data_IF_425639652430
#
_entry.id   IF_425639652430
#
_cell.length_a   1.000
_cell.length_b   1.000
_cell.length_c   1.000
_cell.angle_alpha   90.00
_cell.angle_beta   90.00
_cell.angle_gamma   90.00
#
_symmetry.space_group_name_H-M   'P 1'
#
loop_
_entity.id
_entity.type
_entity.pdbx_description
1 polymer ?
#
# COMPACT_ATOMS: atom_id res chain seq x y z
N UNK A 1 -20.14 21.49 45.50
CA UNK A 1 -21.14 21.46 44.09
C UNK A 1 -21.71 20.29 43.78
N UNK A 2 -23.28 19.88 43.36
CA UNK A 2 -24.14 18.75 44.29
C UNK A 2 -23.82 17.77 43.40
N UNK A 3 -23.91 16.04 44.28
CA UNK A 3 -23.86 15.20 43.69
C UNK A 3 -23.74 14.87 42.23
N UNK A 4 -25.52 15.08 41.90
CA UNK A 4 -25.94 15.32 40.94
C UNK A 4 -25.20 15.84 39.44
N UNK A 5 -24.87 17.06 39.70
CA UNK A 5 -24.11 18.00 39.00
C UNK A 5 -22.80 17.73 38.41
N UNK A 6 -21.78 16.90 39.31
CA UNK A 6 -20.61 15.85 38.88
C UNK A 6 -20.81 15.36 38.50
N UNK A 7 -21.92 13.92 38.73
CA UNK A 7 -22.32 13.09 37.95
C UNK A 7 -22.66 13.38 35.67
N UNK A 8 -23.43 14.85 35.96
CA UNK A 8 -24.35 14.79 34.73
C UNK A 8 -22.56 15.33 33.85
N UNK A 9 -21.42 16.59 34.72
CA UNK A 9 -20.51 16.52 34.03
C UNK A 9 -19.84 15.66 33.46
N UNK A 10 -19.33 14.82 34.25
CA UNK A 10 -18.67 13.70 34.26
C UNK A 10 -18.96 12.73 32.46
N UNK A 11 -21.03 12.58 33.00
CA UNK A 11 -20.94 12.58 31.63
C UNK A 11 -20.91 12.74 30.36
N UNK A 12 -21.35 14.58 30.58
CA UNK A 12 -21.42 15.36 29.15
C UNK A 12 -19.46 14.92 28.83
N UNK A 13 -19.05 15.14 29.76
CA UNK A 13 -16.92 14.87 29.17
C UNK A 13 -16.98 13.45 28.56
N UNK A 14 -17.83 12.54 29.36
CA UNK A 14 -17.13 11.13 28.84
C UNK A 14 -17.28 11.13 27.20
N UNK A 15 -18.72 11.26 26.94
CA UNK A 15 -19.53 11.36 25.83
C UNK A 15 -19.09 12.33 25.19
N UNK A 16 -18.61 13.62 25.08
CA UNK A 16 -17.98 14.15 24.21
C UNK A 16 -16.04 14.05 24.05
N UNK A 17 -15.43 12.91 25.10
CA UNK A 17 -14.22 12.46 24.70
C UNK A 17 -14.45 11.47 23.73
N UNK A 18 -15.67 10.52 24.10
CA UNK A 18 -16.04 9.20 23.36
C UNK A 18 -16.47 9.83 21.82
N UNK A 19 -17.00 11.18 21.96
CA UNK A 19 -17.27 11.72 20.05
C UNK A 19 -16.25 11.72 19.69
N UNK A 20 -15.13 12.48 20.22
CA UNK A 20 -13.72 13.53 19.84
C UNK A 20 -13.18 11.87 19.49
N UNK A 21 -12.82 11.00 19.94
CA UNK A 21 -12.14 9.50 19.87
C UNK A 21 -12.76 8.85 18.08
N UNK A 22 -14.39 8.90 18.31
CA UNK A 22 -14.43 8.13 17.35
C UNK A 22 -14.73 9.10 16.00
N UNK A 23 -15.03 10.26 16.02
CA UNK A 23 -15.34 10.78 15.04
C UNK A 23 -13.82 11.64 14.30
N UNK A 24 -13.01 12.21 15.09
CA UNK A 24 -11.63 12.47 15.31
C UNK A 24 -10.65 12.05 15.11
N UNK A 25 -10.01 10.56 15.87
CA UNK A 25 -9.04 10.17 16.29
C UNK A 25 -8.97 9.25 15.46
N UNK A 26 -10.19 8.19 15.04
CA UNK A 26 -10.02 6.69 14.67
C UNK A 26 -9.69 7.08 13.02
N UNK A 27 -10.45 7.79 12.03
CA UNK A 27 -10.72 8.37 10.96
C UNK A 27 -9.63 8.95 10.98
N UNK A 28 -8.65 9.99 11.24
CA UNK A 28 -7.61 10.53 10.87
C UNK A 28 -6.49 9.83 11.13
N UNK A 29 -6.50 8.74 12.03
CA UNK A 29 -5.59 7.78 12.15
C UNK A 29 -5.31 6.80 10.98
N UNK A 30 -6.27 6.24 11.06
CA UNK A 30 -6.60 5.09 9.81
C UNK A 30 -6.14 6.17 8.37
N UNK A 31 -6.20 7.43 8.29
CA UNK A 31 -6.25 7.93 6.77
C UNK A 31 -4.63 8.23 7.04
N UNK A 32 -4.07 8.92 7.82
CA UNK A 32 -2.39 9.25 7.95
C UNK A 32 -1.76 8.31 8.13
N UNK A 33 -2.17 7.00 8.46
CA UNK A 33 -1.63 5.69 8.78
C UNK A 33 -1.91 4.37 8.08
N UNK A 34 -2.36 4.67 6.65
CA UNK A 34 -3.30 3.59 6.01
C UNK A 34 -1.98 2.62 5.66
N UNK A 35 -0.61 2.98 5.22
CA UNK A 35 0.15 2.00 4.65
C UNK A 35 0.85 1.31 5.99
N UNK A 36 0.66 1.77 7.14
CA UNK A 36 1.27 1.23 8.26
C UNK A 36 0.19 0.08 8.68
N UNK A 37 -0.99 0.40 8.73
CA UNK A 37 -2.20 -0.97 8.86
C UNK A 37 -1.72 -1.88 7.95
N UNK A 38 -2.13 -1.31 6.40
CA UNK A 38 -2.23 -2.52 4.60
C UNK A 38 -1.36 -3.50 5.06
N UNK A 39 -0.20 -2.93 5.44
CA UNK A 39 0.96 -3.70 5.72
C UNK A 39 1.57 -4.70 6.76
N UNK A 40 0.74 -4.51 7.67
CA UNK A 40 0.61 -5.72 8.94
C UNK A 40 -0.62 -6.18 9.17
N UNK A 41 -1.95 -6.12 7.97
CA UNK A 41 -3.29 -7.14 8.02
C UNK A 41 -2.69 -8.49 7.91
N UNK A 42 -3.18 -9.70 8.61
CA UNK A 42 -2.29 -10.63 7.80
C UNK A 42 -3.23 -10.92 6.43
N UNK A 43 -2.62 -11.62 5.67
CA UNK A 43 -2.86 -11.12 3.80
C UNK A 43 -2.28 -13.08 3.54
N UNK A 44 -2.75 -13.74 2.90
CA UNK A 44 -2.43 -14.73 2.30
C UNK A 44 -1.17 -14.34 1.22
N UNK A 45 -0.37 -15.48 1.48
CA UNK A 45 0.90 -15.23 0.39
C UNK A 45 0.66 -14.94 -0.87
N UNK A 46 1.26 -14.72 -1.77
CA UNK A 46 1.42 -13.15 -3.09
C UNK A 46 0.01 -12.55 -3.43
N UNK A 47 -0.47 -12.14 -2.10
CA UNK A 47 -1.54 -11.20 -2.14
C UNK A 47 -0.53 -9.87 -1.52
N UNK A 48 -1.05 -8.63 -2.48
CA UNK A 48 -0.27 -7.42 -1.84
C UNK A 48 -0.94 -6.22 -1.44
N UNK A 49 -1.71 -6.13 -0.86
CA UNK A 49 -2.95 -5.08 -0.42
C UNK A 49 -2.46 -3.99 -0.60
N UNK A 50 -1.34 -3.22 -0.67
CA UNK A 50 -0.76 -1.82 -0.48
C UNK A 50 -1.18 -1.14 -2.21
N UNK A 51 -1.17 -2.36 -3.48
CA UNK A 51 -1.09 -1.95 -4.89
C UNK A 51 -2.64 -1.35 -4.61
N UNK A 52 -3.94 -2.10 -3.72
CA UNK A 52 -5.24 -1.58 -4.05
C UNK A 52 -5.31 -0.29 -3.28
N UNK A 53 -4.24 0.63 -2.14
CA UNK A 53 -3.79 1.50 -1.62
C UNK A 53 -3.85 2.90 -2.26
N UNK A 54 -2.50 2.02 -3.85
CA UNK A 54 -2.13 2.90 -4.36
C UNK A 54 -3.12 3.40 -5.37
N UNK A 55 -4.41 3.03 -5.28
CA UNK A 55 -6.03 3.46 -6.40
C UNK A 55 -6.04 4.62 -5.89
N UNK A 56 -6.14 4.63 -4.35
CA UNK A 56 -6.63 5.77 -3.43
C UNK A 56 -6.08 6.73 -2.82
N UNK A 57 -4.54 6.49 -2.92
CA UNK A 57 -3.70 7.53 -1.94
C UNK A 57 -2.37 7.38 -2.53
N UNK A 58 -1.75 8.53 -2.82
CA UNK A 58 -0.48 8.78 -3.07
C UNK A 58 0.47 7.86 -1.96
N UNK A 59 1.71 7.37 -2.46
CA UNK A 59 2.95 7.33 -2.20
C UNK A 59 3.90 7.90 -2.07
N UNK A 60 4.48 8.43 -0.99
CA UNK A 60 5.63 9.43 -1.41
C UNK A 60 7.04 8.43 -0.84
N UNK A 61 8.21 9.29 -1.86
CA UNK A 61 9.28 8.82 -0.88
C UNK A 61 9.84 8.06 0.50
N UNK A 62 9.33 9.37 1.62
CA UNK A 62 9.57 8.79 3.03
C UNK A 62 8.94 7.61 3.12
N UNK A 63 7.86 6.80 2.64
CA UNK A 63 7.27 5.55 2.66
C UNK A 63 8.17 4.64 2.43
N UNK A 64 8.73 4.46 1.20
CA UNK A 64 9.28 3.69 0.24
C UNK A 64 10.85 3.53 1.25
N UNK A 65 11.61 4.64 2.12
CA UNK A 65 12.71 4.85 2.43
C UNK A 65 13.70 4.70 1.52
N UNK A 66 15.03 3.84 2.10
CA UNK A 66 16.09 3.42 1.26
C UNK A 66 16.00 2.55 0.50
N UNK A 67 14.54 2.25 -0.50
CA UNK A 67 14.54 1.41 -1.97
C UNK A 67 16.16 1.19 -2.54
N UNK A 68 16.86 1.77 -2.09
CA UNK A 68 18.08 2.01 -3.13
C UNK A 68 19.11 0.32 -2.80
N UNK A 69 18.89 -0.47 -2.32
CA UNK A 69 19.65 -1.40 -2.82
C UNK A 69 19.04 -1.75 -3.74
N UNK A 70 17.71 -2.08 -4.25
CA UNK A 70 17.52 -2.49 -5.76
C UNK A 70 17.84 -1.03 -6.67
N UNK A 71 19.17 -1.23 -6.96
CA UNK A 71 19.51 -0.22 -8.25
C UNK A 71 18.35 0.02 -9.13
N UNK A 72 18.41 1.61 -9.65
CA UNK A 72 17.87 2.01 -10.59
C UNK A 72 16.19 2.50 -10.02
N UNK A 73 15.83 2.54 -9.38
CA UNK A 73 13.90 2.98 -8.53
C UNK A 73 14.06 4.26 -8.78
N UNK A 74 12.83 4.77 -8.94
CA UNK A 74 11.95 6.15 -8.89
C UNK A 74 10.81 6.51 -8.72
N UNK A 75 10.04 6.99 -7.94
CA UNK A 75 8.81 6.92 -7.80
C UNK A 75 8.47 8.43 -8.68
N UNK A 76 7.75 8.35 -9.59
CA UNK A 76 6.98 9.43 -10.44
C UNK A 76 5.57 9.37 -10.18
N UNK A 77 5.19 10.76 -10.42
CA UNK A 77 3.69 11.12 -10.26
C UNK A 77 3.18 11.17 -11.77
N UNK A 78 2.17 10.63 -11.86
CA UNK A 78 1.62 10.93 -13.43
C UNK A 78 0.53 12.08 -13.72
N UNK A 79 0.66 13.10 -13.87
CA UNK A 79 -0.70 14.05 -14.12
C UNK A 79 -1.14 13.96 -15.25
N UNK A 80 -2.79 12.98 -15.36
CA UNK A 80 -3.54 13.07 -16.12
C UNK A 80 -4.63 14.30 -16.01
N UNK A 81 -4.20 15.50 -16.86
CA UNK A 81 -4.25 16.15 -16.74
C UNK A 81 -5.97 16.67 -17.18
N UNK A 82 -7.14 15.90 -16.38
CA UNK A 82 -8.64 16.44 -16.70
C UNK A 82 -9.28 16.47 -14.95
N UNK A 83 -10.45 16.85 -15.54
CA UNK A 83 -11.23 17.29 -14.02
C UNK A 83 -11.36 16.55 -13.08
N UNK A 84 -10.73 15.45 -13.31
CA UNK A 84 -10.28 14.26 -11.89
C UNK A 84 -9.02 13.53 -12.14
N UNK A 85 -7.96 15.27 -12.40
CA UNK A 85 -6.69 14.68 -12.18
C UNK A 85 -5.83 14.11 -10.71
N UNK A 86 -5.74 13.16 -10.69
CA UNK A 86 -5.23 11.73 -9.98
C UNK A 86 -3.60 11.83 -9.92
N UNK A 87 -2.39 12.51 -8.76
CA UNK A 87 -1.45 12.08 -9.37
C UNK A 87 -1.32 10.58 -9.40
N UNK A 88 -0.73 9.65 -10.07
CA UNK A 88 -0.86 7.93 -9.94
C UNK A 88 0.53 7.75 -9.63
N UNK A 89 0.41 7.26 -8.50
CA UNK A 89 2.41 6.92 -7.94
C UNK A 89 2.37 5.72 -9.14
N UNK A 90 3.90 5.64 -9.61
CA UNK A 90 4.41 4.74 -10.03
C UNK A 90 6.00 4.56 -10.14
N UNK A 91 6.15 3.63 -9.24
CA UNK A 91 7.39 2.99 -9.19
C UNK A 91 8.01 2.34 -10.49
N UNK A 92 9.12 2.88 -10.86
CA UNK A 92 9.48 2.77 -11.93
C UNK A 92 10.98 2.02 -11.78
N UNK A 93 11.14 1.04 -12.29
CA UNK A 93 13.13 0.49 -12.44
C UNK A 93 13.53 -0.43 -13.54
N UNK A 94 15.00 -0.70 -13.31
CA UNK A 94 15.65 -1.35 -14.34
C UNK A 94 16.19 -2.63 -13.72
N UNK A 95 16.80 -3.43 -14.91
CA UNK A 95 17.32 -4.38 -13.86
C UNK A 95 17.06 -5.46 -12.90
N UNK A 96 15.48 -5.64 -13.02
CA UNK A 96 14.76 -6.69 -12.32
C UNK A 96 14.98 -7.47 -12.72
N UNK A 97 14.96 -8.55 -13.46
CA UNK A 97 15.44 -10.14 -14.09
C UNK A 97 16.53 -9.94 -15.08
N UNK A 98 17.01 -9.51 -15.85
CA UNK A 98 18.19 -9.75 -16.40
C UNK A 98 18.55 -7.67 -16.94
N UNK A 99 20.22 -7.68 -17.40
CA UNK A 99 20.56 -6.39 -17.53
C UNK A 99 20.28 -5.60 -18.63
N UNK A 100 19.81 -4.22 -18.01
CA UNK A 100 18.97 -3.61 -19.68
C UNK A 100 17.28 -3.52 -19.55
N UNK A 101 16.56 -4.65 -18.46
CA UNK A 101 15.46 -4.87 -18.48
C UNK A 101 15.01 -3.34 -17.69
N UNK A 102 13.37 -3.44 -18.07
CA UNK A 102 12.14 -2.16 -17.55
C UNK A 102 11.28 -2.85 -16.75
N UNK A 103 10.66 -2.16 -15.36
CA UNK A 103 9.49 -2.81 -14.87
C UNK A 103 8.83 -1.19 -14.44
N UNK A 104 7.22 -1.27 -14.07
CA UNK A 104 6.86 -0.49 -14.01
C UNK A 104 5.56 -1.18 -12.75
N UNK A 105 5.87 -0.60 -11.59
CA UNK A 105 4.46 -1.04 -10.48
C UNK A 105 3.44 0.03 -10.82
N UNK A 106 2.11 0.04 -10.94
CA UNK A 106 1.12 1.24 -10.75
C UNK A 106 0.05 0.86 -9.40
N UNK A 107 -0.81 1.77 -9.72
CA UNK A 107 -1.84 1.18 -8.78
C UNK A 107 -2.37 -0.21 -8.90
N UNK A 108 -2.60 -1.02 -10.13
CA UNK A 108 -3.51 -1.72 -10.40
C UNK A 108 -2.35 -2.95 -11.04
N UNK A 109 -1.13 -2.77 -11.51
CA UNK A 109 -0.88 -3.25 -12.22
C UNK A 109 0.75 -3.77 -12.01
N UNK A 110 1.55 -4.39 -12.45
CA UNK A 110 3.44 -4.75 -12.71
C UNK A 110 3.37 -5.12 -14.17
N UNK A 111 3.90 -3.67 -15.04
CA UNK A 111 4.43 -4.07 -16.52
C UNK A 111 5.73 -3.96 -16.27
N UNK A 112 6.01 -5.37 -17.15
CA UNK A 112 7.78 -5.60 -17.49
C UNK A 112 7.98 -5.57 -18.81
N UNK A 113 9.22 -5.42 -19.04
CA UNK A 113 9.69 -4.96 -20.35
C UNK A 113 11.18 -5.32 -20.47
N UNK A 114 11.76 -5.93 -22.11
CA UNK A 114 12.49 -6.73 -21.83
C UNK A 114 13.15 -5.95 -22.41
N UNK A 115 12.83 -4.84 -23.41
CA UNK A 115 13.66 -4.44 -24.29
C UNK A 115 13.31 -2.30 -24.33
N UNK A 116 12.29 -2.27 -23.46
CA UNK A 116 11.77 -0.48 -23.82
C UNK A 116 11.35 -0.61 -22.42
N UNK A 117 11.62 0.56 -22.22
CA UNK A 117 11.27 1.54 -20.81
C UNK A 117 9.55 2.61 -21.01
N UNK A 118 9.68 1.98 -23.04
CA UNK A 118 8.19 2.74 -23.21
C UNK A 118 7.52 1.38 -23.74
N UNK A 119 6.49 1.18 -22.49
CA UNK A 119 5.59 0.17 -22.17
C UNK A 119 4.48 0.01 -23.12
N UNK A 120 4.11 1.08 -24.27
CA UNK A 120 3.09 1.16 -24.99
C UNK A 120 3.86 0.34 -26.48
N UNK A 121 4.91 0.75 -26.54
CA UNK A 121 5.78 0.20 -28.14
C UNK A 121 6.26 -0.63 -27.48
N UNK A 122 6.29 -1.20 -26.20
CA UNK A 122 7.19 -2.20 -25.76
C UNK A 122 6.78 -4.04 -26.78
N UNK A 123 7.31 -4.52 -27.43
CA UNK A 123 7.18 -5.79 -27.87
C UNK A 123 7.38 -7.24 -27.06
N UNK A 124 8.02 -6.91 -26.11
CA UNK A 124 8.77 -8.01 -25.39
C UNK A 124 7.84 -7.65 -23.88
N UNK A 125 6.91 -7.77 -23.45
CA UNK A 125 6.50 -7.79 -22.01
C UNK A 125 5.74 -8.45 -21.44
N UNK A 126 5.57 -8.55 -20.36
CA UNK A 126 4.70 -8.96 -19.30
C UNK A 126 3.94 -8.31 -18.07
N UNK A 127 2.54 -8.13 -18.18
CA UNK A 127 1.83 -7.28 -17.56
C UNK A 127 1.02 -8.01 -16.52
N UNK A 128 0.93 -8.06 -15.23
CA UNK A 128 0.56 -8.65 -14.02
C UNK A 128 -0.49 -7.50 -13.74
N UNK A 129 -1.69 -7.91 -13.85
CA UNK A 129 -2.87 -6.82 -13.13
C UNK A 129 -3.48 -7.42 -12.08
N UNK A 130 -3.63 -6.98 -11.32
CA UNK A 130 -4.38 -6.99 -9.62
C UNK A 130 -5.80 -6.70 -9.77
N UNK A 131 -6.36 -7.52 -8.85
CA UNK A 131 -7.67 -6.61 -8.38
C UNK A 131 -7.24 -5.98 -7.19
N UNK A 132 -8.82 -5.53 -6.48
CA UNK A 132 -8.84 -4.62 -5.60
C UNK A 132 -8.45 -5.53 -4.06
N UNK A 133 -7.80 -6.48 -3.90
CA UNK A 133 -7.29 -7.13 -2.89
C UNK A 133 -6.04 -7.56 -3.27
N UNK A 134 -5.36 -6.49 -3.92
CA UNK A 134 -3.93 -7.36 -4.44
C UNK A 134 -3.63 -8.62 -4.44
N UNK A 135 -4.69 -9.39 -5.28
CA UNK A 135 -4.41 -10.57 -6.03
C UNK A 135 -4.78 -10.65 -7.45
N UNK A 136 -3.30 -11.25 -7.79
CA UNK A 136 -3.37 -11.41 -9.44
C UNK A 136 -4.39 -12.27 -10.14
N UNK A 137 -5.01 -11.20 -10.76
CA UNK A 137 -6.16 -11.19 -11.57
C UNK A 137 -5.76 -12.23 -12.87
N UNK A 138 -5.16 -11.30 -13.64
CA UNK A 138 -4.76 -11.49 -14.86
C UNK A 138 -3.13 -11.55 -15.40
N UNK A 139 -2.45 -12.05 -16.72
CA UNK A 139 -1.39 -11.80 -16.98
C UNK A 139 -1.58 -11.99 -18.66
N UNK A 140 -0.87 -10.59 -19.04
CA UNK A 140 -0.53 -10.47 -20.54
C UNK A 140 0.70 -10.58 -20.65
N UNK A 141 1.05 -11.24 -21.95
CA UNK A 141 1.93 -11.75 -22.18
C UNK A 141 2.49 -11.46 -23.96
N UNK A 142 4.09 -10.46 -24.19
CA UNK A 142 3.85 -10.25 -25.38
C UNK A 142 5.32 -10.46 -25.54
N UNK A 143 5.61 -11.01 -27.34
CA UNK A 143 6.98 -11.46 -27.86
C UNK A 143 7.19 -12.19 -27.00
N UNK A 144 8.64 -12.40 -26.70
CA UNK A 144 9.47 -13.23 -25.57
C UNK A 144 9.17 -12.94 -24.55
N UNK A 145 8.11 -11.93 -23.62
CA UNK A 145 7.81 -11.67 -22.73
C UNK A 145 6.57 -13.86 -22.08
N UNK A 146 6.40 -14.46 -23.12
CA UNK A 146 5.96 -15.41 -22.62
C UNK A 146 6.60 -16.31 -22.08
N UNK A 147 7.82 -16.39 -22.17
CA UNK A 147 8.86 -17.28 -21.45
C UNK A 147 9.14 -16.88 -20.45
N UNK A 148 9.10 -15.88 -19.58
CA UNK A 148 8.97 -15.41 -18.24
C UNK A 148 7.97 -15.64 -17.21
N UNK A 149 8.68 -16.69 -16.45
CA UNK A 149 7.84 -16.67 -15.18
C UNK A 149 7.37 -16.32 -14.53
N UNK A 150 6.05 -15.80 -13.71
CA UNK A 150 5.42 -15.36 -13.20
C UNK A 150 5.82 -14.85 -11.85
N UNK A 151 6.55 -16.04 -11.32
CA UNK A 151 7.07 -16.42 -9.92
C UNK A 151 8.05 -15.54 -10.13
N UNK A 152 8.95 -14.80 -11.01
CA UNK A 152 9.80 -13.79 -10.90
C UNK A 152 9.57 -12.57 -10.47
N UNK A 153 8.28 -11.96 -10.39
CA UNK A 153 8.38 -10.93 -10.05
C UNK A 153 7.64 -10.76 -8.31
N UNK A 154 7.29 -11.92 -7.82
CA UNK A 154 6.87 -11.87 -6.43
C UNK A 154 8.09 -11.37 -5.17
N UNK A 155 9.49 -11.54 -5.60
CA UNK A 155 10.60 -11.20 -5.04
C UNK A 155 10.36 -9.69 -4.27
N UNK A 156 9.90 -9.06 -6.00
CA UNK A 156 9.81 -7.39 -6.23
C UNK A 156 9.10 -6.99 -5.09
N UNK A 157 7.60 -7.79 -5.17
CA UNK A 157 6.27 -6.87 -4.98
C UNK A 157 6.63 -7.00 -2.85
N UNK A 158 7.56 -8.12 -2.71
CA UNK A 158 7.59 -8.54 -1.68
C UNK A 158 8.84 -8.07 -1.07
N UNK A 159 9.33 -7.50 -1.71
CA UNK A 159 10.15 -6.54 -0.79
C UNK A 159 10.14 -5.11 -1.04
N UNK A 160 8.93 -4.70 -2.25
CA UNK A 160 8.35 -3.63 -1.94
C UNK A 160 6.91 -3.18 -0.83
N UNK A 161 6.62 -4.17 -0.51
CA UNK A 161 5.93 -4.57 1.01
C UNK A 161 6.51 -4.28 2.09
N UNK A 162 7.92 -5.14 1.87
CA UNK A 162 8.61 -4.86 3.60
C UNK A 162 8.94 -3.63 3.71
N UNK A 163 9.64 -2.77 2.72
CA UNK A 163 9.85 -1.57 2.58
C UNK A 163 8.79 -0.42 3.49
N UNK A 164 7.65 -0.91 2.82
CA UNK A 164 6.28 -0.19 3.44
C UNK A 164 6.54 -0.28 4.54
N UNK A 165 6.35 -1.68 4.87
CA UNK A 165 6.21 -1.89 6.66
C UNK A 165 7.44 -1.52 7.72
N UNK A 166 8.35 -1.50 6.98
CA UNK A 166 9.46 -0.92 8.17
C UNK A 166 9.39 0.89 7.74
N UNK A 167 9.41 1.29 6.66
CA UNK A 167 9.39 2.88 6.56
C UNK A 167 8.15 3.62 6.80
N UNK A 168 7.13 3.09 7.06
CA UNK A 168 6.11 3.55 7.15
C UNK A 168 5.60 4.28 8.50
N UNK A 169 5.09 5.61 8.48
CA UNK A 169 4.82 6.18 9.41
C UNK A 169 3.69 5.74 10.62
N UNK A 170 4.51 5.45 12.09
CA UNK A 170 3.45 5.04 12.88
C UNK A 170 2.27 5.48 13.57
N UNK A 171 1.10 5.52 13.98
CA UNK A 171 0.25 5.68 14.49
C UNK A 171 1.14 6.05 16.15
N UNK A 172 0.63 6.77 16.92
CA UNK A 172 0.93 7.24 17.99
C UNK A 172 -0.46 5.63 18.88
N UNK A 173 -0.98 5.66 18.77
CA UNK A 173 -1.95 4.80 18.88
C UNK A 173 -2.09 3.45 17.87
N UNK A 174 -1.70 2.58 17.88
CA UNK A 174 -2.62 1.13 16.70
C UNK A 174 -3.78 0.91 16.91
N UNK A 175 -4.24 1.29 16.17
CA UNK A 175 -5.73 0.75 16.42
C UNK A 175 -5.67 -1.22 16.45
N UNK A 176 -5.13 -1.44 15.73
CA UNK A 176 -4.66 -2.87 15.21
C UNK A 176 -4.30 -3.64 16.92
N UNK A 177 -3.36 -3.19 17.27
CA UNK A 177 -2.58 -3.48 18.23
C UNK A 177 -3.91 -3.57 20.04
N UNK A 178 -4.70 -2.46 19.69
CA UNK A 178 -5.77 -2.44 20.66
C UNK A 178 -7.02 -3.67 20.29
N UNK A 179 -7.09 -3.76 19.21
CA UNK A 179 -7.88 -4.66 19.20
C UNK A 179 -7.66 -5.87 19.03
N UNK A 180 -6.11 -6.05 18.61
CA UNK A 180 -5.75 -7.75 18.94
C UNK A 180 -5.60 -7.81 20.60
N UNK A 181 -5.24 -6.77 21.24
CA UNK A 181 -5.26 -7.09 22.83
C UNK A 181 -6.87 -7.22 23.37
N UNK A 182 -8.01 -6.22 23.04
CA UNK A 182 -8.96 -7.25 23.22
C UNK A 182 -9.08 -8.34 23.01
N UNK A 183 -9.42 -8.85 21.86
CA UNK A 183 -9.97 -10.14 20.77
C UNK A 183 -8.94 -11.09 21.78
N UNK A 184 -7.80 -10.97 22.52
CA UNK A 184 -6.94 -12.04 22.90
C UNK A 184 -7.65 -11.82 24.38
N UNK A 185 -7.78 -10.82 24.80
CA UNK A 185 -8.65 -10.60 26.56
C UNK A 185 -10.03 -11.58 26.30
N UNK A 186 -10.92 -11.93 25.43
CA UNK A 186 -11.89 -11.54 25.14
C UNK A 186 -12.68 -13.33 24.70
N UNK A 187 -11.38 -13.75 23.50
CA UNK A 187 -11.58 -15.02 23.11
C UNK A 187 -10.02 -15.90 23.80
N UNK A 188 -9.43 -16.03 24.74
CA UNK A 188 -8.37 -16.82 25.61
C UNK A 188 -8.50 -18.31 25.20
N UNK A 189 -7.65 -19.01 24.33
CA UNK A 189 -6.66 -19.21 24.92
C UNK A 189 -5.99 -19.04 25.88
#
# INVERSE_FOLDING_TARGET
>A
MPKAVKIIIALVLSTAVGAVAAWGYVPLNLHLHQYYYVTRMPHRRHTYPYLSLLMEHQLYEADLGDLAPVKGYRISYDYNGGISASYRTIIKGRDLLKVGDYFEITAASLSYSLDSPDFENARNTVDLYFDDRGRLESVDRKGTGRDVPVSRFWPLLDQVEDQLRKNSSRPLISLQDQFDRQFRKQYRE
#
